data_IF_478055413289
#
_entry.id   IF_478055413289
#
_cell.length_a   1.000
_cell.length_b   1.000
_cell.length_c   1.000
_cell.angle_alpha   90.00
_cell.angle_beta   90.00
_cell.angle_gamma   90.00
#
_symmetry.space_group_name_H-M   'P 1'
#
loop_
_entity.id
_entity.type
_entity.pdbx_description
1 polymer ?
#
# COMPACT_ATOMS: atom_id res chain seq x y z
N UNK A 1 -0.77 -17.16 -10.24
CA UNK A 1 0.11 -16.02 -10.29
C UNK A 1 0.30 -15.71 -8.96
N UNK A 2 -0.60 -15.38 -7.93
CA UNK A 2 -0.37 -14.88 -6.68
C UNK A 2 0.97 -15.75 -6.10
N UNK A 3 0.25 -17.29 -5.84
CA UNK A 3 1.45 -18.17 -5.30
C UNK A 3 2.84 -18.12 -5.92
N UNK A 4 2.56 -18.54 -7.32
CA UNK A 4 4.12 -18.14 -8.23
C UNK A 4 5.05 -16.66 -7.93
N UNK A 5 4.08 -15.42 -7.46
CA UNK A 5 4.73 -14.38 -7.19
C UNK A 5 5.25 -14.49 -5.68
N UNK A 6 4.67 -15.05 -5.05
CA UNK A 6 5.47 -15.27 -3.10
C UNK A 6 6.35 -16.12 -3.47
N UNK A 7 6.56 -17.49 -3.87
CA UNK A 7 7.82 -18.10 -4.38
C UNK A 7 8.84 -17.31 -4.83
N UNK A 8 8.82 -16.59 -6.40
CA UNK A 8 9.85 -15.63 -6.34
C UNK A 8 10.50 -14.56 -5.70
N UNK A 9 9.41 -14.07 -4.73
CA UNK A 9 9.87 -13.19 -3.48
C UNK A 9 10.93 -13.83 -2.35
N UNK A 10 10.17 -15.08 -2.02
CA UNK A 10 11.03 -15.79 -1.32
C UNK A 10 12.65 -16.16 -1.66
N UNK A 11 12.42 -16.32 -2.95
CA UNK A 11 13.66 -16.36 -4.00
C UNK A 11 14.44 -15.30 -3.99
N UNK A 12 14.32 -14.20 -3.60
CA UNK A 12 14.75 -12.81 -3.99
C UNK A 12 14.26 -12.36 -5.51
N UNK A 13 13.43 -13.22 -6.22
CA UNK A 13 13.40 -12.88 -7.78
C UNK A 13 12.35 -11.53 -7.81
N UNK A 14 12.33 -10.85 -7.17
CA UNK A 14 11.43 -9.87 -7.06
C UNK A 14 10.87 -9.41 -7.98
N UNK A 15 11.75 -8.84 -9.30
CA UNK A 15 11.39 -8.42 -10.42
C UNK A 15 10.06 -9.12 -11.34
N UNK A 16 10.72 -10.54 -11.60
CA UNK A 16 9.82 -11.85 -11.79
C UNK A 16 8.84 -11.76 -10.99
N UNK A 17 8.24 -11.67 -9.70
CA UNK A 17 7.49 -11.82 -8.66
C UNK A 17 6.62 -10.77 -8.90
N UNK A 18 7.26 -9.17 -9.19
CA UNK A 18 5.87 -8.39 -9.75
C UNK A 18 5.94 -8.28 -11.15
N UNK A 19 6.41 -8.56 -12.25
CA UNK A 19 5.95 -9.35 -13.34
C UNK A 19 5.00 -9.85 -13.29
N UNK A 20 4.95 -11.14 -12.85
CA UNK A 20 3.85 -12.19 -12.92
C UNK A 20 2.45 -11.68 -12.05
N UNK A 21 2.52 -10.86 -11.11
CA UNK A 21 1.14 -10.26 -10.50
C UNK A 21 1.18 -9.49 -11.60
N UNK A 22 1.82 -8.07 -12.27
CA UNK A 22 1.39 -7.54 -13.33
C UNK A 22 0.58 -7.79 -14.86
N UNK A 23 1.07 -9.33 -14.78
CA UNK A 23 0.23 -10.11 -16.02
C UNK A 23 -0.94 -10.63 -15.46
N UNK A 24 -1.27 -10.70 -13.95
CA UNK A 24 -2.76 -10.95 -13.67
C UNK A 24 -3.55 -10.10 -13.39
N UNK A 25 -3.05 -8.90 -12.73
CA UNK A 25 -3.86 -7.87 -12.55
C UNK A 25 -4.68 -6.97 -13.58
N UNK A 26 -4.35 -7.73 -15.30
CA UNK A 26 -4.77 -7.22 -16.69
C UNK A 26 -6.09 -8.16 -16.61
N UNK A 27 -6.33 -9.25 -16.25
CA UNK A 27 -7.04 -10.25 -16.57
C UNK A 27 -8.27 -10.15 -15.16
N UNK A 28 -7.51 -9.79 -13.73
CA UNK A 28 -8.33 -10.28 -12.85
C UNK A 28 -10.01 -9.56 -12.59
N UNK A 29 -10.73 -9.90 -11.77
CA UNK A 29 -12.02 -9.63 -11.02
C UNK A 29 -11.66 -8.46 -10.55
N UNK A 30 -12.95 -7.70 -10.09
CA UNK A 30 -12.28 -6.33 -9.13
C UNK A 30 -11.94 -6.96 -7.82
N UNK A 31 -12.68 -7.74 -7.41
CA UNK A 31 -12.37 -8.24 -6.01
C UNK A 31 -10.95 -9.11 -6.12
N UNK A 32 -10.33 -9.19 -6.81
CA UNK A 32 -9.07 -9.46 -6.66
C UNK A 32 -7.80 -8.48 -6.87
N UNK A 33 -8.26 -7.51 -7.64
CA UNK A 33 -7.41 -6.41 -8.03
C UNK A 33 -6.64 -5.59 -6.82
N UNK A 34 -7.48 -5.53 -6.34
CA UNK A 34 -6.80 -5.23 -4.78
C UNK A 34 -5.89 -5.43 -4.06
N UNK A 35 -6.02 -6.75 -3.99
CA UNK A 35 -5.05 -8.07 -3.54
C UNK A 35 -3.72 -7.76 -4.39
N UNK A 36 -4.01 -7.90 -5.29
CA UNK A 36 -3.12 -8.35 -6.06
C UNK A 36 -2.14 -6.65 -6.56
N UNK A 37 -2.52 -5.71 -6.67
CA UNK A 37 -2.17 -4.53 -6.67
C UNK A 37 -1.18 -4.43 -5.17
N UNK A 38 -1.52 -4.75 -3.84
CA UNK A 38 -1.27 -4.81 -2.80
C UNK A 38 0.16 -5.36 -2.71
N UNK A 39 0.01 -7.07 -3.47
CA UNK A 39 1.28 -7.69 -3.52
C UNK A 39 2.31 -7.32 -4.27
N UNK A 40 2.08 -6.18 -5.26
CA UNK A 40 2.85 -5.95 -6.30
C UNK A 40 3.42 -4.28 -5.59
N UNK A 41 3.02 -3.91 -4.41
CA UNK A 41 3.18 -2.80 -3.22
C UNK A 41 4.31 -3.62 -2.88
N UNK A 42 3.98 -4.76 -2.31
CA UNK A 42 4.94 -5.48 -1.27
C UNK A 42 6.16 -5.44 -2.03
N UNK A 43 6.14 -6.25 -2.93
CA UNK A 43 7.53 -6.97 -3.96
C UNK A 43 8.49 -5.38 -4.16
N UNK A 44 7.70 -4.09 -4.46
CA UNK A 44 8.44 -2.91 -4.51
C UNK A 44 9.13 -2.43 -3.05
N UNK A 45 8.39 -2.57 -2.50
CA UNK A 45 8.84 -2.58 -0.30
C UNK A 45 10.15 -3.57 -0.25
N UNK A 46 10.29 -4.83 -0.66
CA UNK A 46 11.37 -5.83 -0.54
C UNK A 46 12.52 -4.94 -1.54
N UNK A 47 11.99 -4.10 -2.97
CA UNK A 47 13.39 -3.02 -3.60
C UNK A 47 13.48 -2.24 -2.84
N UNK A 48 12.94 -1.37 -1.75
CA UNK A 48 13.51 -0.20 -1.18
C UNK A 48 12.77 0.82 -1.73
N UNK A 49 12.06 0.72 -3.22
CA UNK A 49 11.41 1.48 -3.91
C UNK A 49 10.04 1.90 -3.06
N UNK A 50 10.25 2.15 -2.10
CA UNK A 50 8.95 2.90 -1.43
C UNK A 50 7.84 3.86 -2.36
N UNK A 51 8.12 4.79 -3.08
CA UNK A 51 7.68 5.29 -3.76
C UNK A 51 6.39 4.61 -4.92
N UNK A 52 7.26 4.21 -5.96
CA UNK A 52 6.49 2.80 -6.23
C UNK A 52 5.46 1.67 -5.36
N UNK A 53 6.01 1.57 -4.02
CA UNK A 53 5.09 0.86 -3.30
C UNK A 53 3.73 1.69 -3.31
N UNK A 54 4.02 2.82 -2.56
CA UNK A 54 2.89 3.53 -2.77
C UNK A 54 1.97 3.78 -3.64
N UNK A 55 2.61 4.01 -5.25
CA UNK A 55 1.86 3.78 -6.54
C UNK A 55 0.46 2.70 -6.27
N UNK A 56 0.80 1.66 -5.84
CA UNK A 56 0.73 -0.05 -6.37
C UNK A 56 -0.17 0.26 -4.54
N UNK A 57 -0.42 0.72 -3.85
CA UNK A 57 -1.01 0.90 -2.52
C UNK A 57 -2.33 1.73 -3.08
N UNK A 58 -2.11 2.74 -3.37
CA UNK A 58 -3.09 3.51 -4.64
C UNK A 58 -4.32 3.02 -5.25
N UNK A 59 -3.25 2.18 -6.23
CA UNK A 59 -4.33 1.75 -7.11
C UNK A 59 -5.01 0.40 -6.13
N UNK A 60 -4.66 -0.83 -5.42
CA UNK A 60 -5.03 -1.15 -4.41
C UNK A 60 -6.18 -0.40 -3.60
N UNK A 61 -6.34 0.97 -3.05
CA UNK A 61 -7.09 0.94 -2.03
C UNK A 61 -8.19 1.54 -3.38
N UNK A 62 -8.07 2.33 -4.44
CA UNK A 62 -9.19 2.39 -5.56
C UNK A 62 -9.71 1.05 -5.80
N UNK A 63 -9.13 -0.06 -5.80
CA UNK A 63 -9.71 -1.28 -6.00
C UNK A 63 -10.40 -2.16 -5.70
N UNK A 64 -9.92 -1.41 -4.05
CA UNK A 64 -11.11 -2.54 -2.07
C UNK A 64 -12.29 -1.87 -2.63
N UNK A 65 -13.21 -3.07 -2.73
CA UNK A 65 -14.69 -3.42 -3.09
C UNK A 65 -15.33 -3.24 -1.08
N UNK A 66 -14.31 -2.80 -0.26
CA UNK A 66 -14.85 -2.42 0.63
C UNK A 66 -13.87 -1.64 1.82
N UNK A 67 -14.43 -0.47 2.72
CA UNK A 67 -14.05 0.27 3.14
C UNK A 67 -12.79 0.01 4.41
N UNK A 68 -13.33 -0.86 4.93
CA UNK A 68 -11.81 -1.12 5.98
C UNK A 68 -11.11 -1.59 4.84
N UNK A 69 -10.67 -2.21 4.03
CA UNK A 69 -9.77 -2.50 2.91
C UNK A 69 -9.22 -1.74 2.80
N UNK A 70 -10.00 -0.70 2.21
CA UNK A 70 -9.73 0.47 1.10
C UNK A 70 -8.84 1.54 2.50
N UNK A 71 -9.09 1.70 3.48
CA UNK A 71 -8.09 2.56 4.46
C UNK A 71 -7.06 1.91 4.87
N UNK A 72 -7.33 0.46 4.59
CA UNK A 72 -6.15 -0.08 5.39
C UNK A 72 -4.26 -0.22 3.87
N UNK A 73 -4.90 -0.07 2.56
CA UNK A 73 -4.41 0.07 1.72
C UNK A 73 -4.01 1.43 1.53
N UNK A 74 -4.68 2.59 2.19
CA UNK A 74 -4.50 3.96 2.01
C UNK A 74 -2.91 4.11 3.12
N UNK A 75 -3.42 3.37 4.36
CA UNK A 75 -2.33 3.64 5.28
C UNK A 75 -1.16 3.05 5.10
N UNK A 76 -1.59 1.87 3.93
CA UNK A 76 0.03 1.14 3.59
C UNK A 76 0.65 2.14 2.39
N UNK A 77 -0.24 2.34 1.79
CA UNK A 77 0.80 4.16 1.17
C UNK A 77 1.00 5.46 1.65
N UNK A 78 0.42 5.74 2.79
CA UNK A 78 1.29 6.48 3.82
C UNK A 78 2.46 5.86 4.39
N UNK A 79 2.41 4.96 5.06
CA UNK A 79 3.63 4.32 5.31
C UNK A 79 4.84 4.32 4.47
N UNK A 80 4.52 3.78 3.46
CA UNK A 80 5.34 3.79 2.26
C UNK A 80 6.01 4.89 1.78
N UNK A 81 5.29 5.73 1.86
CA UNK A 81 5.57 7.22 1.58
C UNK A 81 6.58 7.96 2.59
N UNK A 82 5.83 7.47 4.36
CA UNK A 82 6.76 8.23 5.36
C UNK A 82 8.36 7.50 5.17
N UNK A 83 8.84 6.17 4.63
CA UNK A 83 9.54 5.68 4.32
C UNK A 83 10.21 6.22 3.37
N UNK A 84 9.67 6.66 2.31
CA UNK A 84 10.66 6.95 1.22
C UNK A 84 10.62 8.50 1.23
N UNK A 85 10.77 9.29 2.05
CA UNK A 85 10.58 10.83 2.91
C UNK A 85 10.10 11.66 2.32
N UNK A 86 8.83 11.31 1.87
CA UNK A 86 7.69 11.79 1.15
C UNK A 86 6.36 11.71 2.27
N UNK A 87 7.32 12.82 3.38
CA UNK A 87 6.22 13.19 4.93
C UNK A 87 5.23 14.22 4.21
N UNK A 88 5.38 15.20 3.44
CA UNK A 88 4.29 15.74 3.22
C UNK A 88 2.57 15.19 2.49
N UNK A 89 3.17 14.59 1.69
CA UNK A 89 2.17 13.28 0.95
C UNK A 89 1.56 12.09 1.88
N UNK A 90 2.38 12.09 2.64
CA UNK A 90 1.96 10.83 3.81
C UNK A 90 0.85 11.28 4.69
N UNK A 91 1.37 12.94 4.92
CA UNK A 91 0.69 13.69 6.18
C UNK A 91 -0.65 14.02 5.56
N UNK A 92 -1.12 14.16 4.83
CA UNK A 92 -2.28 14.53 3.58
C UNK A 92 -3.62 13.12 3.46
N UNK A 93 -2.48 11.93 3.30
CA UNK A 93 -3.20 10.76 3.82
C UNK A 93 -3.86 10.44 5.04
N UNK A 94 -2.81 10.78 5.66
CA UNK A 94 -3.21 10.43 7.35
C UNK A 94 -4.09 11.18 7.85
N UNK A 95 -3.92 12.47 7.56
CA UNK A 95 -5.18 13.57 7.75
C UNK A 95 -6.45 12.71 7.33
N UNK A 96 -6.37 12.52 6.20
CA UNK A 96 -7.89 12.13 5.75
C UNK A 96 -8.72 10.73 6.43
N UNK A 97 -7.41 9.87 6.65
CA UNK A 97 -7.64 9.07 7.80
C UNK A 97 -8.24 9.06 8.85
N UNK A 98 -7.40 10.01 9.39
CA UNK A 98 -8.07 10.45 11.42
C UNK A 98 -9.14 11.42 11.06
N UNK A 99 -9.90 11.87 9.89
CA UNK A 99 -11.61 12.46 9.91
C UNK A 99 -12.26 11.12 9.96
N UNK A 100 -12.39 9.71 9.84
CA UNK A 100 -12.78 8.30 9.98
C UNK A 100 -13.39 7.91 11.00
N UNK A 101 -14.27 9.09 11.44
CA UNK A 101 -14.63 8.90 12.79
C UNK A 101 -15.43 7.17 13.37
N UNK A 102 -14.95 6.38 14.20
CA UNK A 102 -15.49 5.14 14.35
C UNK A 102 -15.06 4.02 13.80
N UNK A 103 -13.70 4.35 12.88
CA UNK A 103 -13.08 3.35 12.02
C UNK A 103 -11.79 3.29 13.11
N UNK A 104 -11.63 1.94 12.66
CA UNK A 104 -10.23 1.30 13.37
C UNK A 104 -8.91 1.88 12.94
N UNK A 105 -8.56 2.38 11.64
CA UNK A 105 -7.50 3.11 11.14
C UNK A 105 -7.30 4.66 11.92
N UNK A 106 -8.73 5.58 12.35
CA UNK A 106 -8.54 6.54 12.72
C UNK A 106 -7.21 7.04 14.10
N UNK A 107 -7.70 5.84 15.10
CA UNK A 107 -6.31 5.98 16.19
C UNK A 107 -4.86 5.78 15.74
N UNK A 108 -4.66 4.88 14.26
CA UNK A 108 -3.55 4.71 13.68
C UNK A 108 -2.92 6.42 13.36
N UNK A 109 -3.89 6.71 12.11
CA UNK A 109 -3.46 8.29 11.59
C UNK A 109 -2.94 9.08 12.97
N UNK A 110 -3.60 8.91 13.76
CA UNK A 110 -4.02 10.55 14.69
C UNK A 110 -2.60 10.33 15.00
N UNK A 111 -1.66 9.09 15.89
CA UNK A 111 -0.29 8.74 16.30
C UNK A 111 0.15 9.20 14.78
N UNK A 112 0.34 9.13 13.47
CA UNK A 112 1.41 9.12 12.49
C UNK A 112 0.89 10.26 12.09
N UNK A 113 -0.05 11.20 12.36
CA UNK A 113 0.11 12.66 12.16
C UNK A 113 0.88 13.25 13.37
N UNK A 114 0.65 12.86 14.90
CA UNK A 114 1.86 13.22 15.53
C UNK A 114 3.00 13.48 15.45
N UNK A 115 3.82 11.81 14.73
CA UNK A 115 5.30 11.94 14.77
C UNK A 115 5.23 12.72 13.42
N UNK A 116 4.93 12.99 12.17
CA UNK A 116 5.39 13.40 11.15
C UNK A 116 5.25 15.03 11.35
N UNK A 117 4.44 15.72 12.33
CA UNK A 117 4.37 17.11 13.01
C UNK A 117 5.43 17.22 13.79
N UNK A 118 6.12 16.21 14.59
CA UNK A 118 7.19 16.42 15.59
C UNK A 118 8.72 16.25 14.98
N UNK A 119 8.54 15.55 13.66
CA UNK A 119 10.32 15.32 13.13
C UNK A 119 10.63 16.82 12.37
N UNK A 120 10.85 17.92 13.39
CA UNK A 120 10.42 18.76 12.98
C UNK A 120 11.95 19.74 13.80
#
# INVERSE_FOLDING_TARGET
AVLLAQVQFDQNKVDEGIKTLEQAVGGSSAEFKSSIEGLIAAGYEQKKDFVKAAEHYAKAASASPFKSEKYNQQANQARSLMTAGKDADALKIWEELAKLDGEPIQQEASVRIGELLGKK
#
